data_IF_807975950229
#
_entry.id   IF_807975950229
#
_cell.length_a   1.000
_cell.length_b   1.000
_cell.length_c   1.000
_cell.angle_alpha   90.00
_cell.angle_beta   90.00
_cell.angle_gamma   90.00
#
_symmetry.space_group_name_H-M   'P 1'
#
loop_
_entity.id
_entity.type
_entity.pdbx_description
1 polymer ?
#
# COMPACT_ATOMS: atom_id res chain seq x y z
N UNK A 1 -13.75 -27.08 -19.49
CA UNK A 1 -14.29 -27.58 -18.20
C UNK A 1 -13.18 -29.10 -17.67
N UNK A 2 -12.72 -28.68 -16.75
CA UNK A 2 -11.92 -30.27 -16.39
C UNK A 2 -13.37 -31.57 -15.62
N UNK A 3 -13.97 -31.74 -16.43
CA UNK A 3 -15.45 -32.97 -16.47
C UNK A 3 -16.18 -32.11 -15.66
N UNK A 4 -17.69 -32.69 -15.59
CA UNK A 4 -18.60 -32.57 -15.25
C UNK A 4 -18.99 -32.58 -13.56
N UNK A 5 -17.97 -32.03 -13.01
CA UNK A 5 -17.57 -32.08 -11.49
C UNK A 5 -17.17 -30.76 -11.21
N UNK A 6 -18.26 -29.76 -10.23
CA UNK A 6 -18.40 -28.88 -9.68
C UNK A 6 -17.70 -29.11 -8.76
N UNK A 7 -15.86 -28.19 -8.31
CA UNK A 7 -14.75 -27.95 -7.78
C UNK A 7 -15.36 -27.13 -6.35
N UNK A 8 -14.92 -27.62 -5.33
CA UNK A 8 -15.53 -26.80 -4.26
C UNK A 8 -14.01 -27.02 -3.67
N UNK A 9 -13.29 -25.68 -3.50
CA UNK A 9 -11.95 -25.69 -2.63
C UNK A 9 -12.24 -24.76 -1.53
N UNK A 10 -11.54 -25.72 -0.31
CA UNK A 10 -11.56 -24.27 0.93
C UNK A 10 -10.07 -23.98 0.83
N UNK A 11 -10.07 -22.37 1.37
CA UNK A 11 -8.23 -21.95 1.07
C UNK A 11 -8.67 -20.72 2.66
N UNK A 12 -7.90 -21.99 3.74
CA UNK A 12 -7.72 -20.64 5.18
C UNK A 12 -6.86 -19.80 4.46
N UNK A 13 -6.65 -18.26 5.50
CA UNK A 13 -6.24 -17.35 5.38
C UNK A 13 -4.77 -17.53 5.45
N UNK A 14 -3.96 -18.75 5.97
CA UNK A 14 -2.74 -19.01 6.40
C UNK A 14 -2.44 -19.57 5.25
N UNK A 15 -2.83 -20.38 4.62
CA UNK A 15 -2.66 -20.96 3.13
C UNK A 15 -2.50 -20.02 2.19
N UNK A 16 -3.62 -18.97 2.04
CA UNK A 16 -3.49 -17.67 1.09
C UNK A 16 -2.29 -17.27 1.16
N UNK A 17 -1.91 -16.92 2.73
CA UNK A 17 -1.19 -15.70 3.04
C UNK A 17 0.74 -16.88 2.66
N UNK A 18 0.63 -18.21 2.67
CA UNK A 18 1.54 -18.71 1.95
C UNK A 18 1.91 -18.77 0.77
N UNK A 19 0.84 -18.79 0.09
CA UNK A 19 0.61 -18.48 -1.35
C UNK A 19 1.09 -17.50 -1.95
N UNK A 20 1.16 -16.15 -1.38
CA UNK A 20 1.15 -14.94 -1.81
C UNK A 20 2.45 -14.59 -1.74
N UNK A 21 3.03 -15.03 -0.32
CA UNK A 21 4.36 -14.74 0.36
C UNK A 21 5.24 -14.40 -0.66
N UNK A 22 5.86 -15.31 -1.65
CA UNK A 22 7.13 -14.91 -2.46
C UNK A 22 6.94 -13.95 -3.04
N UNK A 23 5.68 -13.01 -3.45
CA UNK A 23 5.56 -12.22 -4.24
C UNK A 23 5.72 -10.99 -3.48
N UNK A 24 5.13 -10.88 -1.82
CA UNK A 24 5.01 -10.13 -0.67
C UNK A 24 6.69 -9.95 -0.72
N UNK A 25 7.31 -10.86 -0.16
CA UNK A 25 8.64 -10.42 0.01
C UNK A 25 9.95 -10.13 -1.43
N UNK A 26 9.17 -10.52 -2.74
CA UNK A 26 9.15 -9.62 -3.72
C UNK A 26 9.44 -7.78 -3.73
N UNK A 27 8.14 -7.65 -2.81
CA UNK A 27 7.77 -6.08 -3.05
C UNK A 27 8.79 -5.86 -1.75
N UNK A 28 8.79 -6.16 -0.44
CA UNK A 28 9.59 -5.77 0.73
C UNK A 28 11.45 -5.70 0.18
N UNK A 29 11.79 -6.71 -0.84
CA UNK A 29 12.96 -5.93 -1.21
C UNK A 29 13.13 -4.77 -2.31
N UNK A 30 11.73 -4.73 -3.09
CA UNK A 30 11.82 -3.06 -3.66
C UNK A 30 11.79 -1.90 -2.65
N UNK A 31 11.32 -2.36 -1.46
CA UNK A 31 10.91 -1.05 -0.40
C UNK A 31 12.21 -1.15 0.26
N UNK A 32 13.40 -2.07 0.48
CA UNK A 32 14.84 -1.87 0.97
C UNK A 32 15.52 -1.46 -0.43
N UNK A 33 15.59 -1.81 -1.24
CA UNK A 33 16.34 -1.12 -2.55
C UNK A 33 16.29 0.45 -2.33
N UNK A 34 14.52 1.02 -2.34
CA UNK A 34 14.42 2.56 -2.32
C UNK A 34 15.00 2.74 -1.64
N UNK A 35 14.85 2.52 -0.12
CA UNK A 35 15.27 3.23 1.01
C UNK A 35 16.86 2.99 1.20
N UNK A 36 17.69 2.06 0.51
CA UNK A 36 19.15 2.57 0.09
C UNK A 36 19.39 3.32 -0.89
N UNK A 37 18.81 3.47 -1.82
CA UNK A 37 18.86 4.37 -2.87
C UNK A 37 18.71 5.92 -2.45
N UNK A 38 17.82 6.21 -1.35
CA UNK A 38 17.21 7.31 -0.69
C UNK A 38 18.53 7.55 0.56
N UNK A 39 19.14 6.74 0.72
CA UNK A 39 20.17 6.51 2.04
C UNK A 39 19.04 6.85 2.98
N UNK A 40 17.81 6.55 3.84
CA UNK A 40 16.84 6.45 4.40
C UNK A 40 17.26 5.20 5.28
N UNK A 41 16.87 5.20 6.59
CA UNK A 41 16.36 3.95 7.00
C UNK A 41 14.83 4.15 7.92
N UNK A 42 14.53 2.92 8.33
CA UNK A 42 13.33 2.29 8.02
C UNK A 42 12.94 3.47 9.63
N UNK A 43 13.59 3.89 10.28
CA UNK A 43 13.47 4.66 11.68
C UNK A 43 13.35 6.49 11.18
N UNK A 44 13.67 6.35 9.71
CA UNK A 44 13.90 8.12 9.28
C UNK A 44 12.28 7.95 8.57
N UNK A 45 11.35 7.24 8.35
CA UNK A 45 10.07 6.95 7.56
C UNK A 45 8.90 7.53 8.56
N UNK A 46 8.20 8.65 8.48
CA UNK A 46 7.38 8.66 9.63
C UNK A 46 6.24 8.08 9.49
N UNK A 47 5.42 7.81 8.47
CA UNK A 47 4.32 7.50 7.99
C UNK A 47 4.36 6.50 6.84
N UNK A 48 3.61 5.41 6.85
CA UNK A 48 3.26 4.40 5.58
C UNK A 48 2.05 4.68 5.30
N UNK A 49 1.51 5.17 3.85
CA UNK A 49 0.25 5.25 3.51
C UNK A 49 -0.02 4.10 2.82
N UNK A 50 -1.12 3.43 2.86
CA UNK A 50 -1.32 2.19 2.38
C UNK A 50 -2.25 2.67 1.19
N UNK A 51 -1.95 2.27 -0.40
CA UNK A 51 -2.64 2.46 -2.37
C UNK A 51 -2.56 1.64 -2.55
N UNK A 52 -4.02 1.22 -3.14
CA UNK A 52 -4.40 -0.12 -3.89
C UNK A 52 -4.84 -1.12 -3.46
N UNK A 53 -6.00 -1.58 -3.33
CA UNK A 53 -6.90 -2.37 -3.48
C UNK A 53 -6.23 -3.71 -2.16
N UNK A 54 -4.85 -4.45 -2.76
CA UNK A 54 -4.19 -5.15 -2.43
C UNK A 54 -3.60 -5.25 -1.30
N UNK A 55 -3.54 -4.02 -1.03
CA UNK A 55 -2.93 -3.26 0.76
C UNK A 55 -3.60 -3.93 1.75
N UNK A 56 -5.04 -4.45 1.31
CA UNK A 56 -6.23 -4.68 2.15
C UNK A 56 -6.06 -6.02 2.93
N UNK A 57 -5.15 -6.62 1.95
CA UNK A 57 -4.36 -8.17 2.25
C UNK A 57 -4.16 -7.65 3.98
N UNK A 58 -4.31 -8.70 4.77
CA UNK A 58 -4.03 -8.54 5.95
C UNK A 58 -2.47 -8.92 6.25
N UNK A 59 -1.97 -9.71 5.20
CA UNK A 59 -0.24 -10.18 5.81
C UNK A 59 0.60 -9.49 4.80
N UNK A 60 -0.01 -8.21 3.93
CA UNK A 60 0.90 -7.56 3.32
C UNK A 60 1.13 -6.15 4.64
N UNK A 61 -0.08 -6.00 5.04
CA UNK A 61 -0.39 -5.01 6.25
C UNK A 61 0.28 -6.01 7.78
N UNK A 62 0.25 -6.80 7.79
CA UNK A 62 1.47 -7.83 8.78
C UNK A 62 2.73 -7.12 8.36
N UNK A 63 2.70 -7.84 7.46
CA UNK A 63 4.51 -7.61 7.12
C UNK A 63 5.19 -5.89 6.82
N UNK A 64 4.55 -5.10 6.68
CA UNK A 64 4.77 -3.83 6.45
C UNK A 64 5.05 -3.14 7.72
N UNK A 65 3.96 -3.27 8.56
CA UNK A 65 4.05 -3.26 10.38
C UNK A 65 5.31 -3.60 11.20
N UNK A 66 5.45 -4.91 10.91
CA UNK A 66 6.53 -5.64 11.01
C UNK A 66 8.22 -4.33 10.97
N UNK A 67 8.16 -4.26 9.66
CA UNK A 67 9.28 -3.52 8.50
C UNK A 67 9.18 -1.89 9.53
N UNK A 68 8.08 -1.41 9.50
CA UNK A 68 7.95 -0.20 10.10
C UNK A 68 7.86 0.39 11.68
N UNK A 69 7.42 -0.43 12.24
CA UNK A 69 6.44 -0.76 13.54
C UNK A 69 5.34 -0.24 14.32
N UNK A 70 4.74 -0.33 12.78
CA UNK A 70 2.95 -0.75 13.77
C UNK A 70 2.53 0.22 13.20
N UNK A 71 2.94 1.23 14.19
CA UNK A 71 2.26 3.32 14.71
C UNK A 71 2.11 3.70 13.44
N UNK A 72 3.23 3.40 12.30
CA UNK A 72 3.65 4.49 10.66
C UNK A 72 2.87 4.14 10.01
N UNK A 73 1.52 2.64 10.27
CA UNK A 73 0.66 2.29 8.64
C UNK A 73 -0.70 3.19 9.09
N UNK A 74 -0.59 3.91 8.69
CA UNK A 74 -2.60 5.10 8.12
C UNK A 74 -3.12 4.35 7.78
N UNK A 75 -4.34 4.18 8.41
CA UNK A 75 -5.37 3.20 8.40
C UNK A 75 -6.72 4.20 7.69
N UNK A 76 -6.45 5.58 8.12
CA UNK A 76 -7.05 6.72 7.98
C UNK A 76 -8.06 7.17 6.29
N UNK A 77 -6.98 6.64 4.79
CA UNK A 77 -7.23 7.00 3.70
C UNK A 77 -7.70 5.69 3.31
N UNK A 78 -8.78 6.19 2.24
CA UNK A 78 -8.87 4.93 1.30
C UNK A 78 -8.21 4.30 0.19
N UNK A 79 -7.49 3.25 -0.10
CA UNK A 79 -6.88 3.08 -0.57
C UNK A 79 -6.77 2.85 -2.21
N UNK A 80 -8.32 3.01 -2.10
CA UNK A 80 -8.59 2.92 -3.50
C UNK A 80 -9.01 4.10 -4.03
N UNK A 81 -8.84 5.72 -3.72
CA UNK A 81 -9.34 6.85 -3.51
C UNK A 81 -8.02 7.76 -3.88
N UNK A 82 -7.09 7.89 -2.79
CA UNK A 82 -5.50 8.04 -3.02
C UNK A 82 -5.28 8.43 -4.12
N UNK A 83 -5.03 7.61 -5.32
CA UNK A 83 -4.42 8.15 -6.55
C UNK A 83 -5.33 9.40 -7.10
N UNK A 84 -6.73 8.92 -7.19
CA UNK A 84 -7.78 9.94 -7.99
C UNK A 84 -7.83 11.35 -7.23
N UNK A 85 -7.81 11.04 -5.74
CA UNK A 85 -7.81 12.20 -4.81
C UNK A 85 -6.28 13.20 -5.23
N UNK A 86 -5.39 12.72 -5.34
CA UNK A 86 -3.95 13.17 -5.80
C UNK A 86 -4.23 13.97 -7.24
N UNK A 87 -4.91 12.94 -7.89
CA UNK A 87 -4.97 13.09 -9.94
C UNK A 87 -5.31 14.62 -10.00
N UNK A 88 -6.79 14.45 -9.11
CA UNK A 88 -7.69 15.73 -9.33
C UNK A 88 -6.84 17.03 -8.72
N UNK A 89 -5.98 17.26 -7.81
CA UNK A 89 -5.49 18.66 -6.87
C UNK A 89 -4.35 18.91 -7.89
N UNK A 90 -3.61 17.68 -8.99
CA UNK A 90 -3.13 18.36 -9.77
C UNK A 90 -3.51 18.56 -11.16
N UNK A 91 -4.68 17.93 -11.72
CA UNK A 91 -5.18 18.56 -12.63
C UNK A 91 -5.37 20.16 -12.12
N UNK A 92 -6.30 20.26 -10.92
CA UNK A 92 -6.39 21.39 -11.03
C UNK A 92 -5.41 22.29 -11.25
N UNK A 93 -4.76 22.16 -10.25
CA UNK A 93 -3.17 22.70 -10.49
C UNK A 93 -2.73 23.57 -11.41
N UNK A 94 -2.90 22.82 -12.85
CA UNK A 94 -2.44 23.15 -13.61
C UNK A 94 -3.34 23.88 -14.63
N UNK A 95 -4.28 23.33 -14.74
CA UNK A 95 -5.05 24.52 -15.07
C UNK A 95 -4.89 25.69 -14.78
N UNK A 96 -5.12 25.84 -13.43
CA UNK A 96 -5.22 27.68 -13.04
C UNK A 96 -3.74 27.93 -12.74
N UNK A 97 -2.87 27.29 -13.33
CA UNK A 97 -1.24 27.72 -12.88
C UNK A 97 -1.32 27.87 -11.89
N UNK A 98 -1.56 27.03 -10.68
CA UNK A 98 -1.05 27.32 -9.45
C UNK A 98 0.02 26.43 -8.77
N UNK A 99 1.03 26.51 -8.09
CA UNK A 99 2.16 26.01 -7.53
C UNK A 99 1.99 25.41 -6.10
N UNK A 100 -0.16 25.22 -5.66
CA UNK A 100 -0.09 24.67 -4.72
C UNK A 100 1.03 23.26 -4.38
N UNK A 101 1.92 24.14 -3.70
CA UNK A 101 2.50 22.91 -2.53
C UNK A 101 1.52 22.14 -1.73
N UNK A 102 1.28 20.54 -1.75
CA UNK A 102 0.29 19.43 -1.45
C UNK A 102 0.75 19.71 0.23
N UNK A 103 1.05 20.80 1.15
CA UNK A 103 1.84 20.41 2.75
C UNK A 103 0.27 20.23 3.54
N UNK A 104 -0.98 21.11 2.91
CA UNK A 104 -1.94 20.27 4.30
C UNK A 104 -3.01 19.23 3.89
N UNK A 105 -2.29 18.42 4.19
CA UNK A 105 -3.28 17.06 4.22
C UNK A 105 -3.48 17.21 5.73
N UNK A 106 -4.76 17.78 5.76
CA UNK A 106 -5.58 18.24 6.35
C UNK A 106 -6.61 16.36 6.96
N UNK A 107 -6.22 16.04 8.49
CA UNK A 107 -7.32 14.87 8.62
C UNK A 107 -9.21 14.83 8.66
N UNK A 108 -8.78 15.54 8.08
CA UNK A 108 -10.69 15.59 7.63
C UNK A 108 -11.52 15.14 5.98
N UNK A 109 -10.51 13.79 5.88
CA UNK A 109 -10.87 12.84 4.85
C UNK A 109 -9.88 11.68 5.52
#
# INVERSE_FOLDING_TARGET
>A
MYGEKALRLYVTRDEFSELIKPGVDKCMKVVDQVLAKCQLKEADIDDVMLVGGSTRTLYVQERLSEKFGGRKLLKRICPEEAVVHGACIVAYNIENQLDLIVQEWDHRF
#
